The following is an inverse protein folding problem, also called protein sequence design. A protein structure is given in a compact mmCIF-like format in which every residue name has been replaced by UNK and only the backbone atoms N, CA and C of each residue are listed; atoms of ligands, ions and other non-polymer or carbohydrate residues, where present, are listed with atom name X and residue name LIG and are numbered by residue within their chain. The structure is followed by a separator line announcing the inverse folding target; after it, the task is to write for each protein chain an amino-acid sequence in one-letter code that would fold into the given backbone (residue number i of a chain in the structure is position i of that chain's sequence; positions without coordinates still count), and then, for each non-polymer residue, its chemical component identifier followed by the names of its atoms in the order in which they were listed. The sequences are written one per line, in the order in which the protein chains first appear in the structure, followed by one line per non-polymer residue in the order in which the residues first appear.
data_IF_080917539105
#
_entry.id   IF_080917539105
#
_cell.length_a   1.000
_cell.length_b   1.000
_cell.length_c   1.000
_cell.angle_alpha   90.00
_cell.angle_beta   90.00
_cell.angle_gamma   90.00
#
_symmetry.space_group_name_H-M   'P 1'
#
loop_
_entity.id
_entity.type
_entity.pdbx_description
1 polymer ?
#
# COMPACT_ATOMS: atom_id res chain seq x y z
N UNK A 1 -15.83 -39.35 -1.93
CA UNK A 1 -15.07 -39.25 -1.04
C UNK A 1 -13.25 -39.35 -1.43
N UNK A 2 -13.49 -39.20 -2.86
CA UNK A 2 -11.64 -39.52 -3.40
C UNK A 2 -11.42 -37.83 -3.55
N UNK A 3 -12.33 -36.41 -4.15
CA UNK A 3 -12.16 -35.19 -4.44
C UNK A 3 -10.77 -34.26 -3.36
N UNK A 4 -11.59 -34.62 -2.12
CA UNK A 4 -11.02 -33.86 -0.64
C UNK A 4 -9.07 -33.68 -0.97
N UNK A 5 -8.88 -35.02 -1.14
CA UNK A 5 -7.72 -35.21 -0.83
C UNK A 5 -6.61 -34.72 -2.12
N UNK A 6 -7.05 -34.55 -3.06
CA UNK A 6 -5.98 -33.50 -4.02
C UNK A 6 -5.66 -31.76 -3.91
N UNK A 7 -6.28 -31.69 -3.11
CA UNK A 7 -5.97 -29.63 -2.85
C UNK A 7 -5.19 -29.46 -1.76
N UNK A 8 -5.26 -30.68 -1.35
CA UNK A 8 -4.19 -30.25 0.06
C UNK A 8 -2.63 -30.49 0.04
N UNK A 9 -2.43 -31.26 -1.68
CA UNK A 9 -0.61 -31.80 -2.04
C UNK A 9 0.03 -30.42 -3.17
N UNK A 10 -0.86 -29.78 -3.92
CA UNK A 10 -0.41 -28.48 -4.32
C UNK A 10 0.35 -27.42 -3.77
N UNK A 11 -0.21 -27.12 -2.41
CA UNK A 11 0.29 -25.82 -1.31
C UNK A 11 1.81 -25.86 -0.87
N UNK A 12 2.62 -27.17 -1.34
CA UNK A 12 4.02 -27.13 -0.19
C UNK A 12 5.16 -26.47 -1.04
N UNK A 13 5.05 -26.05 -2.47
CA UNK A 13 6.75 -25.60 -2.77
C UNK A 13 6.19 -24.35 -3.93
N UNK A 14 5.43 -23.54 -3.53
CA UNK A 14 5.46 -21.95 -3.99
C UNK A 14 6.38 -21.38 -3.19
N UNK A 15 7.74 -21.52 -2.77
CA UNK A 15 8.57 -20.79 -1.94
C UNK A 15 8.11 -19.15 -2.80
N UNK A 16 6.80 -18.33 -2.27
CA UNK A 16 6.87 -16.73 -2.77
C UNK A 16 7.88 -16.26 -2.69
N UNK A 17 8.85 -15.45 -3.11
CA UNK A 17 9.85 -15.47 -2.63
C UNK A 17 10.33 -13.76 -2.63
N UNK A 18 8.80 -12.83 -3.26
CA UNK A 18 9.11 -11.55 -4.00
C UNK A 18 7.09 -11.34 -3.43
N UNK A 19 7.17 -10.85 -2.06
CA UNK A 19 6.49 -10.08 -1.52
C UNK A 19 5.57 -9.29 -1.04
N UNK A 20 7.07 -8.38 -1.06
CA UNK A 20 7.00 -6.79 -0.31
C UNK A 20 7.13 -5.49 -1.96
N UNK A 21 6.01 -4.63 -2.05
CA UNK A 21 5.98 -3.48 -2.62
C UNK A 21 6.34 -2.24 -1.73
N UNK A 22 7.73 -2.00 -1.88
CA UNK A 22 8.01 -1.19 -1.07
C UNK A 22 8.47 0.35 -1.52
N UNK A 23 8.26 1.39 -1.28
CA UNK A 23 7.95 3.11 -1.98
C UNK A 23 10.05 3.16 -1.98
N UNK A 24 10.22 4.03 -3.17
CA UNK A 24 11.06 4.50 -3.21
C UNK A 24 10.91 5.87 -2.51
N UNK A 25 11.81 6.51 -1.17
CA UNK A 25 11.40 7.50 -0.36
C UNK A 25 12.22 8.73 -1.30
N UNK A 26 11.43 9.58 -1.49
CA UNK A 26 11.78 10.77 -2.12
C UNK A 26 12.41 11.63 -1.47
N UNK A 27 12.93 11.46 -0.35
CA UNK A 27 13.58 12.40 1.04
C UNK A 27 14.86 11.60 1.26
N UNK A 28 15.33 10.42 0.52
CA UNK A 28 16.66 10.25 0.05
C UNK A 28 17.62 10.75 -0.04
N UNK A 29 18.70 11.02 0.27
CA UNK A 29 20.22 11.63 -0.21
C UNK A 29 20.55 10.71 -0.56
N UNK A 30 21.64 11.19 -2.13
CA UNK A 30 22.13 10.56 -2.77
C UNK A 30 23.14 9.49 -2.18
N UNK A 31 23.67 9.88 -0.94
CA UNK A 31 24.64 9.42 0.55
C UNK A 31 23.99 8.16 0.93
N UNK A 32 22.72 8.44 1.55
CA UNK A 32 21.73 7.53 2.15
C UNK A 32 21.37 6.12 1.15
N UNK A 33 21.26 6.93 0.33
CA UNK A 33 20.93 5.75 -1.23
C UNK A 33 21.72 4.74 -1.08
N UNK A 34 23.41 5.22 -1.90
CA UNK A 34 24.17 4.82 -1.56
C UNK A 34 25.00 4.04 -0.69
N UNK A 35 24.90 4.11 0.72
CA UNK A 35 25.26 3.57 1.57
C UNK A 35 24.44 2.73 2.66
N UNK A 36 23.03 3.32 2.22
CA UNK A 36 22.15 1.92 3.12
C UNK A 36 20.97 1.57 2.28
N UNK A 37 20.57 2.26 1.31
CA UNK A 37 19.65 2.06 0.87
C UNK A 37 19.52 1.25 -0.19
N UNK A 38 20.33 1.10 -1.33
CA UNK A 38 20.77 0.12 -2.18
C UNK A 38 21.19 -1.23 -1.80
N UNK A 39 22.29 -1.26 -0.81
CA UNK A 39 23.05 -2.47 0.00
C UNK A 39 21.79 -3.04 0.73
N UNK A 40 20.65 -2.40 1.55
CA UNK A 40 19.91 -2.88 1.81
C UNK A 40 18.51 -3.98 1.17
N UNK A 41 18.61 -3.12 -0.77
CA UNK A 41 17.61 -3.59 -1.09
C UNK A 41 18.28 -4.99 -1.96
N UNK A 42 19.97 -4.57 -1.93
CA UNK A 42 20.62 -5.99 -2.84
C UNK A 42 20.49 -7.02 -2.21
N UNK A 43 20.94 -7.19 -0.68
CA UNK A 43 20.47 -8.22 0.40
C UNK A 43 19.68 -8.97 0.25
N UNK A 44 18.43 -8.37 0.14
CA UNK A 44 16.85 -8.43 0.53
C UNK A 44 15.83 -8.70 -0.86
N UNK A 45 16.55 -8.40 -2.05
CA UNK A 45 15.94 -8.51 -3.12
C UNK A 45 15.05 -9.62 -3.68
N UNK A 46 15.13 -10.67 -3.20
CA UNK A 46 14.11 -11.88 -2.71
C UNK A 46 13.01 -11.48 -2.37
N UNK A 47 12.84 -10.66 -1.91
CA UNK A 47 11.57 -10.78 -0.43
C UNK A 47 10.92 -9.13 -1.33
N UNK A 48 11.67 -8.69 -2.48
CA UNK A 48 11.31 -7.61 -2.92
C UNK A 48 10.44 -7.83 -4.34
N UNK A 49 9.02 -7.49 -4.22
CA UNK A 49 8.00 -7.74 -5.39
C UNK A 49 8.53 -6.46 -6.43
N UNK A 50 8.19 -5.54 -5.95
CA UNK A 50 8.72 -4.25 -6.56
C UNK A 50 8.69 -2.94 -5.94
N UNK A 51 9.37 -1.72 -6.58
CA UNK A 51 9.59 -0.48 -5.88
C UNK A 51 8.72 0.53 -6.92
N UNK A 52 8.07 1.11 -5.83
CA UNK A 52 7.25 2.24 -6.51
C UNK A 52 7.30 3.55 -6.04
N UNK A 53 7.61 4.31 -6.83
CA UNK A 53 7.48 5.91 -7.04
C UNK A 53 7.19 7.10 -6.83
N UNK A 54 6.76 8.07 -6.68
CA UNK A 54 6.08 8.98 -7.12
C UNK A 54 6.96 9.37 -8.42
N UNK A 55 5.69 9.63 -9.68
CA UNK A 55 6.39 10.52 -11.33
C UNK A 55 6.74 11.51 -11.41
N UNK A 56 5.87 11.90 -10.38
CA UNK A 56 5.76 13.64 -10.38
C UNK A 56 5.73 14.57 -11.70
N UNK A 57 4.75 14.01 -12.59
CA UNK A 57 4.62 14.72 -13.41
C UNK A 57 3.25 14.93 -13.53
N UNK A 58 2.88 16.47 -13.73
CA UNK A 58 2.33 17.17 -13.84
C UNK A 58 1.22 17.00 -15.01
N UNK A 59 0.02 16.67 -14.47
CA UNK A 59 -1.12 17.30 -13.69
C UNK A 59 -1.38 15.62 -12.32
N UNK A 60 -0.52 14.78 -13.10
CA UNK A 60 -0.81 13.23 -12.60
C UNK A 60 0.08 13.26 -10.90
N UNK A 61 0.67 13.95 -10.67
CA UNK A 61 1.08 13.56 -9.42
C UNK A 61 0.42 14.03 -7.95
N UNK A 62 0.53 13.47 -7.28
CA UNK A 62 -0.21 13.33 -5.55
C UNK A 62 0.93 13.86 -4.88
N UNK A 63 1.50 14.27 -3.66
CA UNK A 63 1.94 14.05 -2.96
C UNK A 63 0.82 14.14 -1.62
N UNK A 64 0.65 12.66 -2.27
CA UNK A 64 -0.36 12.11 -1.53
C UNK A 64 -0.44 12.15 0.27
N UNK A 65 0.66 12.47 0.93
CA UNK A 65 1.12 12.70 2.27
C UNK A 65 1.94 14.13 2.29
N UNK A 66 2.18 15.15 1.78
CA UNK A 66 2.32 15.93 1.51
C UNK A 66 3.89 16.14 1.70
N UNK A 67 4.60 15.72 1.09
CA UNK A 67 5.97 15.22 0.80
C UNK A 67 6.39 16.13 0.32
N UNK A 68 6.71 17.62 0.38
CA UNK A 68 7.54 18.72 -0.33
C UNK A 68 8.99 18.30 -1.03
N UNK A 69 8.83 17.96 -1.81
CA UNK A 69 10.18 17.68 -3.04
C UNK A 69 10.28 18.86 -4.14
N UNK A 70 11.83 19.27 -4.10
CA UNK A 70 11.98 20.14 -4.93
C UNK A 70 11.96 19.51 -6.14
N UNK A 71 11.82 20.65 -7.54
CA UNK A 71 11.68 19.71 -8.68
C UNK A 71 13.19 19.20 -9.26
N UNK A 72 14.50 19.66 -8.56
CA UNK A 72 15.61 18.60 -8.96
C UNK A 72 15.58 17.37 -8.20
N UNK A 73 14.25 16.69 -7.64
CA UNK A 73 15.09 15.57 -6.79
C UNK A 73 14.19 14.56 -7.46
N UNK A 74 13.36 15.29 -8.68
CA UNK A 74 12.40 13.92 -9.63
C UNK A 74 13.35 13.01 -10.23
N UNK A 75 13.94 13.94 -11.37
CA UNK A 75 15.80 13.36 -11.82
C UNK A 75 16.54 12.36 -11.84
N UNK A 76 16.83 12.89 -10.02
CA UNK A 76 17.28 12.09 -9.12
C UNK A 76 16.28 10.86 -9.03
N UNK A 77 15.09 10.69 -8.62
CA UNK A 77 14.20 9.96 -7.97
C UNK A 77 14.64 8.92 -9.21
N UNK A 78 14.33 9.22 -10.38
CA UNK A 78 13.94 8.70 -11.59
C UNK A 78 15.12 7.51 -12.13
N UNK A 79 16.80 8.72 -11.85
CA UNK A 79 17.87 7.65 -12.11
C UNK A 79 18.04 6.80 -11.19
N UNK A 80 17.76 7.04 -9.59
CA UNK A 80 18.14 5.97 -8.76
C UNK A 80 17.22 4.76 -8.87
N UNK A 81 15.93 4.81 -9.24
CA UNK A 81 15.02 4.15 -9.63
C UNK A 81 15.07 3.18 -10.75
N UNK A 82 15.86 3.72 -11.87
CA UNK A 82 16.33 3.17 -13.45
C UNK A 82 17.61 2.30 -12.62
N UNK A 83 18.42 2.65 -11.93
CA UNK A 83 19.96 1.87 -11.34
C UNK A 83 19.47 1.31 -10.58
N UNK A 84 18.52 1.29 -9.99
CA UNK A 84 18.15 -0.25 -8.88
C UNK A 84 17.36 -1.11 -9.88
N UNK A 85 16.74 -0.90 -11.05
CA UNK A 85 16.34 -1.86 -12.02
C UNK A 85 17.19 -3.00 -12.89
N UNK A 86 18.17 -1.61 -13.10
CA UNK A 86 19.05 -2.67 -14.07
C UNK A 86 20.27 -3.18 -13.19
N UNK A 87 20.48 -2.90 -12.05
CA UNK A 87 21.48 -3.54 -11.70
C UNK A 87 20.94 -4.73 -10.72
N UNK A 88 19.85 -4.50 -10.26
CA UNK A 88 19.38 -5.59 -8.57
C UNK A 88 18.22 -6.52 -9.62
N UNK A 89 17.55 -6.24 -11.08
CA UNK A 89 16.65 -6.67 -11.41
C UNK A 89 14.95 -6.57 -11.20
N UNK A 90 14.94 -5.81 -10.37
CA UNK A 90 13.67 -5.03 -9.13
C UNK A 90 12.92 -4.58 -10.11
N UNK A 91 11.49 -5.13 -10.64
CA UNK A 91 10.65 -3.62 -10.72
C UNK A 91 10.01 -2.86 -10.78
N UNK A 92 9.96 -1.51 -11.21
CA UNK A 92 10.16 -0.31 -11.05
C UNK A 92 8.68 0.37 -11.25
N UNK A 93 7.67 1.12 -10.54
CA UNK A 93 6.56 1.12 -10.56
C UNK A 93 6.20 2.78 -10.25
N UNK A 94 5.96 3.42 -11.65
CA UNK A 94 5.61 4.54 -11.47
C UNK A 94 4.24 4.55 -10.86
N UNK A 95 3.60 5.95 -10.27
CA UNK A 95 2.87 6.20 -9.15
C UNK A 95 2.27 7.72 -9.91
N UNK A 96 1.06 7.47 -10.62
CA UNK A 96 0.31 8.79 -11.04
C UNK A 96 -0.94 8.20 -10.05
N UNK A 97 -1.19 9.30 -9.22
CA UNK A 97 -2.15 8.73 -8.01
C UNK A 97 -3.72 9.93 -8.21
N UNK A 98 -3.41 10.60 -8.76
CA UNK A 98 -3.86 12.22 -8.78
C UNK A 98 -5.62 11.79 -9.49
N UNK A 99 -6.90 11.28 -7.99
CA UNK A 99 -7.71 11.11 -9.11
C UNK A 99 -8.30 12.50 -9.52
N UNK A 100 -8.49 13.58 -8.47
CA UNK A 100 -8.30 14.41 -9.10
C UNK A 100 -8.23 14.96 -10.57
N UNK A 101 -7.55 14.46 -11.42
CA UNK A 101 -7.32 15.39 -12.29
C UNK A 101 -8.55 14.85 -13.51
N UNK A 102 -9.43 15.73 -13.73
CA UNK A 102 -10.29 15.66 -14.41
C UNK A 102 -10.18 14.49 -15.96
N UNK A 103 -11.01 13.17 -15.99
CA UNK A 103 -11.16 12.19 -16.92
C UNK A 103 -11.16 12.71 -18.15
N UNK A 104 -11.31 13.89 -19.01
CA UNK A 104 -10.94 14.09 -20.16
C UNK A 104 -9.77 13.69 -20.75
N UNK A 105 -10.58 13.63 -21.80
CA UNK A 105 -9.14 12.48 -23.03
C UNK A 105 -8.26 13.07 -23.62
N UNK A 106 -8.00 14.54 -23.31
CA UNK A 106 -6.83 15.83 -23.79
C UNK A 106 -5.85 15.07 -22.53
N UNK A 107 -6.64 14.88 -21.19
CA UNK A 107 -5.37 13.75 -19.92
C UNK A 107 -5.42 13.12 -20.35
N UNK A 108 -5.85 12.09 -20.83
CA UNK A 108 -5.42 10.46 -21.53
C UNK A 108 -3.73 10.85 -22.27
N UNK A 109 -4.40 11.88 -23.18
CA UNK A 109 -3.64 11.80 -24.22
C UNK A 109 -1.79 12.51 -23.73
N UNK A 110 -2.35 13.53 -22.73
CA UNK A 110 -0.83 14.06 -21.63
C UNK A 110 -0.47 12.75 -20.91
N UNK A 111 -1.34 12.40 -20.48
CA UNK A 111 -0.43 10.83 -19.60
C UNK A 111 0.47 10.47 -20.75
N UNK A 112 -0.22 9.81 -21.65
CA UNK A 112 0.58 9.12 -22.57
C UNK A 112 2.04 9.82 -23.15
N UNK A 113 1.87 10.85 -23.57
CA UNK A 113 3.21 11.69 -24.27
C UNK A 113 4.09 12.02 -22.52
N UNK A 114 3.77 12.03 -22.13
CA UNK A 114 4.79 12.06 -20.40
C UNK A 114 5.30 10.89 -19.87
N UNK A 115 4.10 9.87 -20.19
CA UNK A 115 4.51 8.24 -19.80
C UNK A 115 5.68 7.55 -20.51
N UNK A 116 5.50 7.99 -21.55
CA UNK A 116 6.50 7.43 -23.05
C UNK A 116 7.36 7.52 -22.75
N UNK A 117 8.16 8.34 -21.94
CA UNK A 117 9.80 8.36 -21.92
C UNK A 117 10.46 7.58 -20.47
N UNK A 118 9.52 7.23 -20.02
CA UNK A 118 9.77 6.85 -18.58
C UNK A 118 9.41 4.84 -19.28
N UNK A 119 8.40 4.70 -19.95
CA UNK A 119 8.56 3.58 -20.50
C UNK A 119 9.12 2.98 -21.39
N UNK A 120 10.07 4.33 -22.25
CA UNK A 120 11.13 3.92 -23.12
C UNK A 120 12.36 3.44 -22.58
N UNK A 121 12.48 3.84 -21.12
CA UNK A 121 13.63 3.58 -20.02
C UNK A 121 13.92 2.59 -19.65
N UNK A 122 12.60 1.52 -19.56
CA UNK A 122 12.18 0.55 -19.13
C UNK A 122 11.52 0.41 -18.13
N UNK A 123 10.62 1.56 -17.82
CA UNK A 123 9.99 1.55 -16.27
C UNK A 123 8.25 0.52 -16.93
N UNK A 124 8.29 -0.78 -16.89
CA UNK A 124 7.03 -1.27 -17.64
C UNK A 124 6.31 -1.27 -16.77
N UNK A 125 5.39 -0.44 -15.31
CA UNK A 125 4.94 -0.55 -14.68
C UNK A 125 4.26 0.48 -14.01
N UNK A 126 3.16 1.20 -13.96
CA UNK A 126 2.36 2.21 -13.05
C UNK A 126 0.48 2.10 -12.45
N UNK A 127 1.02 2.95 -11.70
CA UNK A 127 -0.02 3.05 -11.18
C UNK A 127 -1.27 4.32 -11.63
N UNK A 128 -2.16 4.41 -12.51
CA UNK A 128 -2.73 4.81 -13.12
C UNK A 128 -3.92 5.75 -12.48
N UNK A 129 -4.52 6.77 -12.51
CA UNK A 129 -5.69 7.22 -11.61
C UNK A 129 -7.09 6.70 -12.03
N UNK A 130 -7.35 6.87 -13.62
CA UNK A 130 -8.53 6.24 -14.25
C UNK A 130 -8.44 5.26 -14.46
N UNK A 131 -9.88 4.00 -14.52
CA UNK A 131 -9.94 2.81 -14.91
C UNK A 131 -10.73 2.77 -16.40
N UNK A 132 -10.95 3.63 -16.85
CA UNK A 132 -11.23 3.73 -18.40
C UNK A 132 -10.06 4.25 -19.44
N UNK A 133 -8.93 4.94 -19.24
CA UNK A 133 -7.75 4.65 -19.43
C UNK A 133 -7.51 3.25 -20.01
N UNK A 134 -7.80 2.28 -19.16
CA UNK A 134 -7.64 1.02 -19.69
C UNK A 134 -8.28 0.66 -21.15
N UNK A 135 -9.71 1.25 -20.71
CA UNK A 135 -10.88 0.87 -21.58
C UNK A 135 -10.42 1.43 -22.83
N UNK A 136 -9.75 2.92 -23.01
CA UNK A 136 -9.14 3.36 -24.35
C UNK A 136 -8.27 3.06 -24.93
N UNK A 137 -7.59 1.80 -24.29
CA UNK A 137 -6.62 0.98 -25.09
C UNK A 137 -4.91 1.43 -24.62
N UNK A 138 -4.82 1.70 -23.47
CA UNK A 138 -3.95 2.00 -23.08
C UNK A 138 -2.63 0.73 -23.27
N UNK A 139 -2.66 -0.63 -23.09
CA UNK A 139 -2.00 -1.21 -23.61
C UNK A 139 -1.66 -1.70 -24.94
N UNK A 140 -2.64 -0.89 -25.76
CA UNK A 140 -2.33 -1.12 -27.52
C UNK A 140 -1.39 -0.28 -27.48
N UNK A 141 -0.97 0.84 -26.46
CA UNK A 141 0.05 1.77 -26.76
C UNK A 141 1.27 1.64 -26.18
N UNK A 142 1.17 1.07 -24.97
CA UNK A 142 2.03 0.61 -24.14
C UNK A 142 2.17 -1.23 -23.98
N UNK A 143 2.31 -2.39 -24.74
CA UNK A 143 2.08 -3.81 -24.93
C UNK A 143 2.66 -4.03 -23.73
N UNK A 144 3.75 -4.21 -23.14
CA UNK A 144 4.57 -4.88 -21.79
C UNK A 144 4.09 -4.07 -20.36
N UNK A 145 3.47 -2.83 -20.86
CA UNK A 145 2.85 -2.38 -19.76
C UNK A 145 2.20 -3.12 -18.44
N UNK A 146 2.39 -3.74 -17.30
CA UNK A 146 1.52 -3.90 -15.95
C UNK A 146 1.06 -2.62 -15.62
N UNK A 147 -0.46 -2.75 -15.80
CA UNK A 147 -1.46 -1.85 -15.01
C UNK A 147 -1.90 -1.59 -13.91
N UNK A 148 -1.85 -0.96 -12.95
CA UNK A 148 -1.87 -1.19 -11.72
C UNK A 148 -3.16 0.10 -11.35
N UNK A 149 -4.08 -0.49 -10.38
CA UNK A 149 -4.94 0.95 -10.04
C UNK A 149 -4.41 1.43 -8.78
N UNK A 150 -5.13 2.85 -8.59
CA UNK A 150 -4.36 3.47 -7.53
C UNK A 150 -5.90 2.88 -6.36
N UNK A 151 -5.10 2.11 -4.63
CA UNK A 151 -6.22 2.03 -3.81
C UNK A 151 -6.91 3.08 -3.36
N UNK A 152 -7.02 4.33 -3.89
CA UNK A 152 -7.86 5.70 -3.60
C UNK A 152 -9.37 4.88 -4.63
N UNK A 153 -9.28 4.16 -5.36
CA UNK A 153 -10.73 3.22 -6.11
C UNK A 153 -11.12 2.70 -5.44
N UNK A 154 -10.63 2.14 -3.46
CA UNK A 154 -11.26 1.72 -2.97
C UNK A 154 -12.09 0.27 -3.05
N UNK A 155 -10.82 -0.56 -3.95
CA UNK A 155 -11.47 -1.65 -4.02
C UNK A 155 -11.60 -3.09 -2.90
N UNK A 156 -12.63 -3.26 -2.29
CA UNK A 156 -13.18 -3.61 -1.00
C UNK A 156 -13.89 -5.08 -1.39
N UNK A 157 -14.48 -5.31 -2.52
CA UNK A 157 -15.13 -6.49 -2.67
C UNK A 157 -14.71 -7.53 -3.94
N UNK A 158 -15.13 -8.83 -3.61
CA UNK A 158 -14.33 -9.41 -4.02
C UNK A 158 -15.13 -9.47 -6.14
N UNK A 159 -16.54 -8.73 -5.86
CA UNK A 159 -17.14 -8.37 -6.91
C UNK A 159 -16.34 -6.60 -7.97
N UNK A 160 -15.53 -6.09 -6.81
CA UNK A 160 -15.07 -4.85 -7.20
C UNK A 160 -13.39 -5.65 -8.14
N UNK A 161 -13.25 -6.39 -7.53
CA UNK A 161 -11.79 -7.14 -7.91
C UNK A 161 -11.81 -7.82 -9.20
N UNK A 162 -12.98 -8.31 -9.31
CA UNK A 162 -13.67 -9.03 -10.57
C UNK A 162 -13.88 -7.75 -11.68
N UNK A 163 -14.49 -6.67 -11.62
CA UNK A 163 -14.52 -5.81 -12.26
C UNK A 163 -13.16 -5.06 -12.84
N UNK A 164 -12.55 -4.61 -11.42
CA UNK A 164 -10.82 -4.39 -12.54
C UNK A 164 -10.13 -5.15 -13.30
N UNK A 165 -10.21 -6.62 -12.64
CA UNK A 165 -9.17 -7.34 -13.45
C UNK A 165 -10.01 -7.74 -15.02
N UNK A 166 -11.12 -7.42 -14.81
CA UNK A 166 -11.94 -7.58 -16.13
C UNK A 166 -11.69 -6.15 -17.17
N UNK A 167 -11.59 -4.93 -16.45
CA UNK A 167 -11.32 -3.70 -16.92
C UNK A 167 -10.20 -3.71 -17.54
N UNK A 168 -8.71 -4.46 -17.25
CA UNK A 168 -8.05 -5.04 -17.92
C UNK A 168 -6.68 -4.20 -16.82
N UNK A 169 -6.98 -4.40 -15.73
CA UNK A 169 -5.73 -4.39 -14.63
C UNK A 169 -4.85 -5.40 -14.58
N UNK A 170 -3.52 -5.57 -14.27
CA UNK A 170 -3.00 -6.21 -13.76
C UNK A 170 -2.22 -6.85 -12.61
N UNK A 171 -2.88 -5.89 -12.04
CA UNK A 171 -2.57 -5.85 -10.26
C UNK A 171 -3.23 -4.55 -9.66
N UNK A 172 -4.19 -5.26 -9.21
CA UNK A 172 -5.31 -4.75 -8.03
C UNK A 172 -4.40 -4.84 -7.07
N UNK A 173 -4.63 -3.03 -6.05
CA UNK A 173 -4.13 -2.43 -5.02
C UNK A 173 -5.71 -2.52 -4.15
N UNK A 174 -6.21 -3.71 -3.80
CA UNK A 174 -7.23 -4.07 -2.49
C UNK A 174 -6.92 -2.60 -1.40
N UNK A 175 -8.74 -2.34 -0.36
CA UNK A 175 -8.80 -1.26 0.10
C UNK A 175 -8.21 -1.87 1.65
N UNK A 176 -7.79 -0.94 2.24
CA UNK A 176 -7.09 -1.36 3.98
C UNK A 176 -8.39 -1.94 4.43
N UNK A 177 -9.32 -1.94 4.54
CA UNK A 177 -10.35 -2.13 5.56
C UNK A 177 -10.29 -3.37 5.35
N UNK A 178 -10.02 -3.77 4.52
CA UNK A 178 -9.91 -5.78 4.05
C UNK A 178 -8.66 -6.04 5.32
N UNK A 179 -7.72 -5.41 5.62
CA UNK A 179 -7.00 -5.93 7.01
C UNK A 179 -8.46 -6.03 7.76
N UNK A 180 -9.26 -5.82 8.55
CA UNK A 180 -10.59 -5.78 9.31
C UNK A 180 -11.51 -6.69 8.71
N UNK A 181 -11.69 -7.54 7.54
CA UNK A 181 -12.65 -8.14 7.02
C UNK A 181 -11.79 -9.59 6.04
N UNK A 182 -11.15 -10.48 7.22
CA UNK A 182 -10.70 -11.80 6.44
C UNK A 182 -11.56 -12.46 5.94
N UNK A 183 -12.89 -12.40 6.19
CA UNK A 183 -13.64 -13.59 5.01
C UNK A 183 -14.05 -13.02 3.74
N UNK A 184 -13.87 -11.70 4.03
CA UNK A 184 -14.10 -10.76 2.00
C UNK A 184 -12.69 -11.00 1.57
N UNK A 185 -11.61 -11.38 2.10
CA UNK A 185 -10.07 -11.31 1.62
C UNK A 185 -9.96 -12.94 1.21
N UNK A 186 -10.99 -13.52 1.60
CA UNK A 186 -11.03 -15.46 0.94
C UNK A 186 -11.93 -15.38 -0.13
N UNK A 187 -12.87 -14.52 0.18
CA UNK A 187 -13.69 -14.49 -1.51
C UNK A 187 -13.37 -13.57 -2.31
N UNK A 188 -12.26 -12.51 -1.92
CA UNK A 188 -11.25 -12.03 -3.20
C UNK A 188 -10.40 -13.08 -3.63
N UNK A 189 -9.71 -14.01 -2.71
CA UNK A 189 -8.85 -15.13 -3.27
C UNK A 189 -9.29 -16.14 -4.38
N UNK A 190 -11.04 -16.55 -4.06
CA UNK A 190 -11.60 -17.42 -4.75
C UNK A 190 -12.10 -16.09 -6.21
N UNK A 191 -11.78 -15.32 -5.93
CA UNK A 191 -12.46 -14.36 -7.42
C UNK A 191 -11.25 -14.30 -8.11
N UNK A 192 -10.06 -14.70 -7.33
CA UNK A 192 -8.58 -14.41 -8.06
C UNK A 192 -8.37 -15.65 -9.41
N UNK A 193 -8.64 -16.66 -8.40
CA UNK A 193 -8.82 -18.24 -8.70
C UNK A 193 -10.08 -18.42 -10.01
N UNK A 194 -11.32 -17.57 -10.02
CA UNK A 194 -12.02 -17.44 -11.01
C UNK A 194 -11.50 -16.65 -12.14
N UNK A 195 -10.99 -15.65 -12.15
CA UNK A 195 -10.55 -14.35 -12.84
C UNK A 195 -9.27 -15.31 -13.73
N UNK A 196 -8.74 -15.97 -13.39
CA UNK A 196 -7.32 -16.91 -13.66
C UNK A 196 -8.00 -17.58 -14.82
N UNK A 197 -8.55 -18.25 -14.43
CA UNK A 197 -9.69 -19.69 -15.38
C UNK A 197 -10.30 -18.80 -16.64
N UNK A 198 -11.09 -17.37 -16.39
CA UNK A 198 -11.51 -16.78 -17.22
C UNK A 198 -11.10 -16.02 -18.08
N UNK A 199 -9.85 -15.15 -18.18
CA UNK A 199 -9.02 -14.68 -18.36
C UNK A 199 -7.07 -15.34 -19.14
N UNK A 200 -7.32 -16.63 -18.35
CA UNK A 200 -5.81 -16.84 -18.67
C UNK A 200 -4.74 -16.21 -18.07
N UNK A 201 -4.93 -15.63 -17.21
CA UNK A 201 -4.55 -14.67 -16.52
C UNK A 201 -4.12 -14.69 -15.05
N UNK A 202 -3.03 -14.44 -14.79
CA UNK A 202 -3.06 -13.96 -12.89
C UNK A 202 -2.85 -12.94 -12.80
N UNK A 203 -4.30 -12.00 -12.37
CA UNK A 203 -4.10 -10.67 -11.36
C UNK A 203 -3.80 -10.45 -10.49
N UNK A 204 -3.04 -9.85 -10.10
CA UNK A 204 -2.31 -9.55 -8.73
C UNK A 204 -2.97 -9.08 -7.78
N UNK A 205 -2.91 -9.46 -6.38
CA UNK A 205 -3.97 -8.65 -5.01
C UNK A 205 -2.62 -7.94 -4.58
N UNK A 206 -2.96 -6.33 -4.20
CA UNK A 206 -1.94 -6.14 -2.77
C UNK A 206 -2.80 -5.47 -2.23
N UNK A 207 -2.05 -5.54 -0.85
CA UNK A 207 -2.87 -5.18 0.54
C UNK A 207 -1.91 -4.07 1.17
N UNK A 208 -2.11 -2.72 1.51
CA UNK A 208 -1.06 -1.53 2.65
C UNK A 208 -0.99 -2.31 3.52
N UNK A 209 0.18 -2.20 4.58
CA UNK A 209 0.67 -3.27 5.43
C UNK A 209 0.43 -2.21 6.95
N UNK A 210 1.15 -1.13 6.75
CA UNK A 210 1.68 -0.20 7.67
C UNK A 210 0.83 1.24 7.40
N UNK A 211 -0.25 1.28 7.19
CA UNK A 211 -0.89 2.37 7.05
C UNK A 211 -1.38 3.03 8.36
N UNK A 212 -1.24 4.25 9.22
CA UNK A 212 -1.61 4.85 10.19
C UNK A 212 -2.95 5.48 9.69
N UNK A 213 -4.02 4.74 8.96
CA UNK A 213 -5.22 4.86 8.87
C UNK A 213 -6.32 4.03 9.90
N UNK A 214 -8.03 4.91 10.14
CA UNK A 214 -9.09 4.28 10.51
C UNK A 214 -9.46 3.31 10.20
N UNK A 215 -9.52 3.56 8.35
CA UNK A 215 -9.98 2.81 7.44
C UNK A 215 -11.53 3.41 7.91
N UNK A 216 -12.44 3.03 6.48
CA UNK A 216 -13.71 3.31 6.57
C UNK A 216 -14.17 4.76 6.94
N UNK A 217 -13.52 5.63 6.51
CA UNK A 217 -13.39 7.04 7.09
C UNK A 217 -14.03 7.43 5.67
N UNK A 218 -15.68 8.52 6.01
CA UNK A 218 -16.35 9.55 5.50
C UNK A 218 -15.21 10.57 4.62
N UNK A 219 -14.41 11.28 5.60
CA UNK A 219 -13.64 12.27 4.75
C UNK A 219 -12.86 11.81 4.01
N UNK A 220 -12.45 10.54 3.58
CA UNK A 220 -11.23 10.27 2.77
C UNK A 220 -10.67 10.68 1.56
N UNK A 221 -11.76 11.25 0.51
CA UNK A 221 -11.57 11.91 -0.68
C UNK A 221 -11.12 13.54 -0.34
N UNK A 222 -11.80 13.91 0.36
CA UNK A 222 -11.54 15.46 1.08
C UNK A 222 -10.04 15.46 1.91
N UNK A 223 -9.78 14.33 2.62
CA UNK A 223 -8.35 14.04 3.44
C UNK A 223 -7.24 14.29 2.22
N UNK A 224 -7.68 12.62 1.54
CA UNK A 224 -6.47 13.02 -0.24
C UNK A 224 -6.66 14.18 -0.59
N UNK A 225 -7.82 14.95 -1.57
CA UNK A 225 -7.48 16.32 -1.95
C UNK A 225 -6.90 17.25 -1.41
N UNK A 226 -7.30 17.44 0.10
CA UNK A 226 -6.48 18.31 0.94
C UNK A 226 -4.90 18.07 0.97
N UNK A 227 -4.68 17.04 0.86
CA UNK A 227 -3.38 16.34 0.75
C UNK A 227 -2.32 17.50 -0.27
N UNK A 228 -3.26 16.86 -1.84
CA UNK A 228 -3.07 17.53 -2.58
C UNK A 228 -2.91 18.63 -2.81
N UNK A 229 -3.70 19.26 -1.98
CA UNK A 229 -4.06 21.02 -2.34
C UNK A 229 -3.32 21.77 -1.50
N UNK A 230 -2.76 21.01 -0.47
CA UNK A 230 -1.67 21.81 1.11
C UNK A 230 -0.87 22.75 0.17
N UNK A 231 -0.33 22.78 -0.81
CA UNK A 231 0.61 23.47 -1.16
C UNK A 231 0.03 24.51 -2.10
N UNK A 232 -1.11 24.82 -2.23
CA UNK A 232 -1.64 25.46 -3.44
C UNK A 232 -1.91 26.43 -2.34
N UNK A 233 -1.99 28.06 -2.90
CA UNK A 233 -2.43 29.90 -2.27
C UNK A 233 -4.14 29.37 -2.47
N UNK A 234 -4.62 28.18 -2.67
CA UNK A 234 -6.16 28.23 -2.57
C UNK A 234 -6.81 28.01 -1.41
N UNK A 235 -5.51 27.53 -0.22
CA UNK A 235 -6.44 26.43 0.61
C UNK A 235 -6.68 27.42 1.89
N UNK A 236 -6.33 28.74 2.30
CA UNK A 236 -6.57 28.83 3.79
C UNK A 236 -7.72 28.72 4.50
N UNK A 237 -8.70 28.51 3.86
CA UNK A 237 -9.90 27.88 4.68
C UNK A 237 -9.87 26.58 5.19
N UNK A 238 -9.82 25.41 3.90
CA UNK A 238 -9.80 24.29 4.28
C UNK A 238 -8.71 23.83 5.72
N UNK A 239 -7.91 24.13 5.26
CA UNK A 239 -6.74 23.65 6.52
C UNK A 239 -7.13 23.96 7.50
N UNK A 240 -8.23 25.20 7.91
CA UNK A 240 -8.86 24.69 9.58
C UNK A 240 -9.92 23.93 9.87
N UNK A 241 -10.78 23.92 8.89
CA UNK A 241 -11.97 22.74 9.07
C UNK A 241 -11.53 21.38 8.95
N UNK A 242 -10.27 20.95 8.11
CA UNK A 242 -10.41 19.79 7.99
C UNK A 242 -9.55 19.25 9.17
N UNK A 243 -8.56 19.94 9.82
CA UNK A 243 -7.59 19.09 11.06
C UNK A 243 -8.88 19.14 12.05
N UNK A 244 -9.63 20.21 12.22
CA UNK A 244 -10.99 19.49 13.53
C UNK A 244 -11.54 18.09 13.10
N UNK A 245 -11.45 17.48 12.32
CA UNK A 245 -12.67 16.28 11.64
C UNK A 245 -11.61 15.28 11.16
N UNK A 246 -10.38 15.26 10.83
CA UNK A 246 -9.26 14.29 10.39
C UNK A 246 -9.21 13.51 11.78
N UNK A 247 -8.04 12.22 11.32
CA UNK A 247 -6.96 11.86 12.10
C UNK A 247 -6.84 12.17 12.78
N UNK A 248 -5.63 13.39 12.50
CA UNK A 248 -4.86 13.72 13.32
C UNK A 248 -5.69 14.69 14.34
N UNK A 249 -6.30 15.33 14.22
CA UNK A 249 -7.30 15.40 15.55
C UNK A 249 -7.55 14.15 16.94
N UNK A 250 -8.14 13.37 16.24
CA UNK A 250 -8.44 12.05 16.83
C UNK A 250 -7.20 11.40 17.62
N UNK A 251 -5.82 11.37 16.78
CA UNK A 251 -4.75 11.03 17.24
C UNK A 251 -4.40 11.61 18.19
N UNK A 252 -4.42 13.05 17.87
CA UNK A 252 -3.32 13.87 19.22
C UNK A 252 -4.06 13.59 20.69
N UNK A 253 -5.05 13.27 20.11
CA UNK A 253 -6.65 12.89 21.87
C UNK A 253 -6.42 11.63 22.34
N UNK A 254 -6.20 10.56 21.49
CA UNK A 254 -6.05 9.00 21.30
C UNK A 254 -5.44 8.38 21.07
N UNK A 255 -3.99 8.64 20.93
CA UNK A 255 -2.61 8.05 20.23
C UNK A 255 -2.63 6.54 20.83
N UNK A 256 -2.78 6.14 21.92
CA UNK A 256 -2.62 5.07 22.52
C UNK A 256 -3.90 4.14 22.09
N UNK A 257 -5.40 4.62 21.81
CA UNK A 257 -5.92 4.05 21.43
C UNK A 257 -5.73 3.25 19.45
N UNK A 258 -5.21 4.61 19.03
CA UNK A 258 -5.21 4.59 17.37
C UNK A 258 -4.23 3.11 16.77
N UNK A 259 -3.22 3.21 17.47
CA UNK A 259 -2.52 1.89 17.42
C UNK A 259 -3.38 0.86 17.53
N UNK A 260 -4.04 0.08 18.24
CA UNK A 260 -5.31 -0.82 18.47
C UNK A 260 -6.32 -0.77 17.49
N UNK A 261 -6.45 0.30 16.36
CA UNK A 261 -7.95 0.45 15.79
C UNK A 261 -7.16 0.55 14.52
N UNK A 262 -5.61 0.98 14.18
CA UNK A 262 -5.83 1.70 12.77
C UNK A 262 -5.77 0.50 11.68
N UNK A 263 -5.73 1.12 10.65
CA UNK A 263 -5.76 -0.09 9.65
C UNK A 263 -4.00 -0.71 8.86
N UNK A 264 -3.97 -1.15 9.98
CA UNK A 264 -2.26 -1.79 9.68
C UNK A 264 -2.21 -3.52 10.34
N UNK A 265 -1.78 -4.23 9.42
CA UNK A 265 -1.09 -6.02 9.68
C UNK A 265 -0.46 -5.67 10.96
N UNK A 266 -1.16 -6.07 12.40
CA UNK A 266 -0.10 -6.63 13.90
C UNK A 266 1.01 -6.70 13.11
N UNK A 267 2.33 -6.18 14.17
CA UNK A 267 3.74 -6.04 13.75
C UNK A 267 4.50 -7.67 14.13
N UNK A 268 3.45 -8.52 13.66
CA UNK A 268 4.19 -10.21 14.00
C UNK A 268 4.28 -11.21 12.83
N UNK A 269 5.22 -11.41 12.36
CA UNK A 269 5.21 -12.28 11.05
C UNK A 269 4.10 -13.29 11.06
N UNK A 270 3.68 -14.33 11.67
CA UNK A 270 2.64 -14.96 11.45
C UNK A 270 1.40 -14.27 10.85
N UNK A 271 1.26 -13.25 11.34
CA UNK A 271 0.22 -12.29 10.90
C UNK A 271 0.53 -11.53 9.47
N UNK A 272 1.82 -11.20 8.97
CA UNK A 272 1.95 -11.23 7.89
C UNK A 272 1.99 -12.37 6.62
N UNK A 273 2.01 -13.27 7.47
CA UNK A 273 2.39 -14.73 6.80
C UNK A 273 0.63 -15.68 6.52
N UNK A 274 -0.40 -14.99 7.83
CA UNK A 274 -1.83 -15.33 7.28
C UNK A 274 -2.22 -14.77 6.01
N UNK A 275 -1.63 -13.55 6.22
CA UNK A 275 -2.65 -12.37 4.93
C UNK A 275 -2.00 -12.69 3.31
N UNK A 276 -0.29 -13.24 3.65
CA UNK A 276 -0.12 -13.66 2.42
C UNK A 276 -0.89 -14.71 1.99
N UNK A 277 -1.47 -15.54 2.70
CA UNK A 277 -2.75 -16.76 2.06
C UNK A 277 -3.51 -16.27 1.47
N UNK A 278 -3.52 -14.45 1.50
CA UNK A 278 -4.89 -14.40 0.84
C UNK A 278 -4.34 -13.25 -0.54
N UNK A 279 -3.33 -12.57 -0.04
CA UNK A 279 -3.03 -11.55 -1.31
C UNK A 279 -1.55 -12.06 -1.38
N UNK A 280 -1.43 -12.22 -2.60
CA UNK A 280 -0.10 -11.88 -3.75
C UNK A 280 1.04 -11.02 -2.49
N UNK A 281 0.99 -9.76 -2.58
CA UNK A 281 1.82 -8.57 -2.06
C UNK A 281 1.28 -7.87 -1.07
N UNK A 282 2.35 -7.44 -0.19
CA UNK A 282 2.42 -6.43 0.89
C UNK A 282 2.88 -5.41 0.66
N UNK A 283 2.22 -4.38 0.04
CA UNK A 283 2.26 -3.25 -0.24
C UNK A 283 2.82 -2.18 1.10
N UNK A 284 3.77 -1.88 1.59
CA UNK A 284 3.90 -0.69 2.19
C UNK A 284 3.55 0.97 1.78
N UNK A 285 3.34 1.83 2.65
CA UNK A 285 3.38 2.71 2.75
C UNK A 285 4.76 3.51 3.08
N UNK A 286 4.84 4.79 2.64
CA UNK A 286 6.10 5.38 3.57
C UNK A 286 6.81 6.50 2.88
N UNK A 287 6.23 7.32 1.73
CA UNK A 287 6.75 8.42 1.05
C UNK A 287 6.96 9.94 1.37
N UNK A 288 6.58 9.51 2.87
CA UNK A 288 6.11 10.67 3.46
C UNK A 288 7.03 11.72 4.38
N UNK A 289 7.61 10.39 4.86
CA UNK A 289 8.97 11.17 5.60
C UNK A 289 9.72 10.41 5.86
N UNK A 290 11.44 10.82 6.20
CA UNK A 290 12.64 9.90 5.99
C UNK A 290 12.33 9.03 7.01
N UNK A 291 11.87 9.07 7.66
CA UNK A 291 11.46 7.89 9.32
C UNK A 291 10.85 6.69 8.82
N UNK A 292 10.01 6.82 7.45
CA UNK A 292 9.02 5.93 6.98
C UNK A 292 10.47 4.59 6.12
N UNK A 293 11.68 5.49 5.93
CA UNK A 293 12.47 4.39 4.90
C UNK A 293 12.88 3.61 6.20
N UNK A 294 13.22 3.64 7.27
CA UNK A 294 14.02 2.87 8.31
C UNK A 294 12.96 2.03 8.45
N UNK A 295 11.61 2.70 8.34
CA UNK A 295 10.17 1.36 8.93
C UNK A 295 10.49 0.83 8.06
N UNK A 296 10.41 0.76 6.66
CA UNK A 296 10.89 -0.09 5.35
C UNK A 296 12.00 -1.08 5.91
N UNK A 297 12.36 -0.46 6.09
CA UNK A 297 14.18 -1.25 6.08
C UNK A 297 13.53 -2.25 7.14
N UNK A 298 13.62 -1.72 8.47
CA UNK A 298 13.17 -3.06 9.46
C UNK A 298 12.28 -3.90 9.43
N UNK A 299 10.75 -4.10 8.65
CA UNK A 299 9.68 -4.52 8.21
C UNK A 299 10.43 -5.89 7.07
N UNK A 300 11.31 -5.37 6.02
CA UNK A 300 11.51 -6.50 5.25
C UNK A 300 12.41 -7.27 5.81
N UNK A 301 13.67 -6.52 6.82
CA UNK A 301 14.93 -7.34 7.55
C UNK A 301 14.04 -8.47 8.38
N UNK A 302 13.30 -7.54 9.70
CA UNK A 302 13.00 -8.26 10.28
C UNK A 302 12.11 -9.78 9.85
N UNK A 303 11.03 -9.22 8.94
CA UNK A 303 10.64 -10.82 7.99
C UNK A 303 11.51 -11.81 7.42
N UNK A 304 12.82 -11.04 6.91
CA UNK A 304 13.88 -11.84 6.46
C UNK A 304 14.57 -12.70 7.24
N UNK A 305 14.48 -12.41 8.09
CA UNK A 305 15.17 -12.82 9.70
C UNK A 305 14.48 -14.06 10.75
N UNK A 306 12.75 -14.11 9.91
CA UNK A 306 12.02 -15.03 11.02
C UNK A 306 11.83 -14.25 12.30
N UNK A 307 11.74 -12.84 12.34
CA UNK A 307 11.57 -12.16 13.17
C UNK A 307 10.40 -11.61 13.51
N UNK A 308 9.25 -11.46 14.47
CA UNK A 308 8.29 -10.55 14.77
C UNK A 308 8.81 -8.53 14.03
N UNK A 309 7.93 -8.26 13.16
CA UNK A 309 7.92 -7.24 12.82
C UNK A 309 7.96 -6.08 13.33
N UNK A 310 8.54 -6.02 14.89
CA UNK A 310 8.11 -4.82 15.66
C UNK A 310 9.28 -3.53 15.57
N UNK A 311 8.43 -2.69 15.65
CA UNK A 311 9.83 -1.10 15.23
C UNK A 311 9.14 -0.44 16.57
N UNK A 312 10.12 0.29 16.67
CA UNK A 312 10.26 0.85 18.50
C UNK A 312 8.82 1.61 18.70
N UNK A 313 8.66 2.46 17.71
CA UNK A 313 7.04 2.53 17.64
C UNK A 313 5.99 2.38 18.04
N UNK A 314 5.87 0.56 17.81
CA UNK A 314 4.77 -0.67 18.09
C UNK A 314 4.74 -1.14 19.18
N UNK A 315 6.31 -1.52 19.37
CA UNK A 315 6.75 -1.28 20.53
C UNK A 315 6.14 -0.78 21.86
N UNK A 316 6.49 0.41 22.18
CA UNK A 316 5.81 0.98 23.14
C UNK A 316 4.29 1.08 23.37
N UNK A 317 3.72 0.81 22.47
CA UNK A 317 2.46 0.75 21.97
C UNK A 317 1.83 -0.96 23.07
N UNK A 318 2.52 -1.62 22.72
CA UNK A 318 2.57 -2.84 23.00
C UNK A 318 3.14 -3.42 24.10
N UNK A 319 3.78 -2.66 24.81
CA UNK A 319 4.31 -2.51 26.18
C UNK A 319 3.40 -2.61 27.15
N UNK A 320 3.45 -3.56 28.31
CA UNK A 320 2.78 -4.06 29.59
C UNK A 320 1.23 -4.33 28.73
N UNK A 321 0.66 -4.47 27.75
CA UNK A 321 0.31 -5.88 27.45
C UNK A 321 0.37 -6.75 27.69
N UNK A 322 -0.97 -7.23 28.53
CA UNK A 322 -0.49 -9.46 28.13
C UNK A 322 -0.81 -10.18 27.02
N UNK A 323 -0.13 -11.07 27.12
CA UNK A 323 0.35 -11.80 25.74
C UNK A 323 -1.09 -12.71 25.83
N UNK A 324 -2.06 -12.62 26.39
CA UNK A 324 -3.47 -13.77 25.90
C UNK A 324 -4.57 -12.39 25.47
N UNK A 325 -4.17 -11.04 25.84
CA UNK A 325 -5.26 -9.77 25.67
C UNK A 325 -4.68 -9.36 24.25
N UNK A 326 -3.06 -10.04 23.88
CA UNK A 326 -2.86 -9.43 22.53
C UNK A 326 -3.03 -10.74 21.88
N UNK A 327 -2.98 -11.98 22.14
CA UNK A 327 -3.87 -12.59 21.23
C UNK A 327 -5.43 -12.70 20.84
N UNK A 328 -5.87 -12.19 21.93
CA UNK A 328 -7.51 -11.97 21.35
C UNK A 328 -7.60 -10.89 21.32
N UNK A 329 -6.85 -9.80 20.95
CA UNK A 329 -6.46 -8.78 19.93
C UNK A 329 -6.34 -9.38 18.55
N UNK A 330 -5.25 -9.19 18.39
CA UNK A 330 -4.93 -9.96 17.09
C UNK A 330 -6.15 -10.85 16.29
N UNK A 331 -6.97 -11.74 17.15
CA UNK A 331 -7.59 -12.82 16.71
C UNK A 331 -8.90 -11.91 16.47
N UNK A 332 -9.71 -10.62 16.98
CA UNK A 332 -10.56 -10.49 16.87
C UNK A 332 -10.71 -9.13 15.78
N UNK A 333 -9.89 -8.38 15.85
CA UNK A 333 -9.37 -6.87 15.09
C UNK A 333 -9.45 -8.13 13.35
N UNK A 334 -9.30 -9.64 12.78
CA UNK A 334 -9.29 -9.66 11.99
C UNK A 334 -11.12 -9.92 10.49
N UNK A 335 -11.56 -9.88 11.57
CA UNK A 335 -13.46 -9.65 11.38
C UNK A 335 -14.16 -8.42 12.19
N UNK A 336 -13.26 -7.50 12.60
CA UNK A 336 -14.03 -6.44 13.18
C UNK A 336 -14.58 -5.41 12.23
N UNK A 337 -14.28 -5.62 11.08
CA UNK A 337 -14.88 -4.43 10.13
C UNK A 337 -15.26 -3.07 10.46
N UNK A 338 -14.17 -2.52 11.52
CA UNK A 338 -14.25 -0.96 11.86
C UNK A 338 -15.44 -1.02 12.62
N UNK A 339 -16.52 -1.97 13.34
CA UNK A 339 -17.24 -1.75 14.25
C UNK A 339 -17.05 -0.93 15.30
N UNK A 340 -16.51 0.07 15.42
CA UNK A 340 -15.80 0.76 16.46
C UNK A 340 -17.34 1.99 17.30
N UNK A 341 -18.23 2.06 16.19
CA UNK A 341 -19.11 2.78 16.83
C UNK A 341 -20.36 1.78 18.04
N UNK A 342 -20.08 0.67 17.91
CA UNK A 342 -20.82 -0.35 18.41
C UNK A 342 -19.23 -1.22 19.67
N UNK A 343 -18.59 -0.93 19.39
CA UNK A 343 -17.30 -1.65 19.96
C UNK A 343 -16.19 -0.72 20.58
N UNK A 344 -16.42 -1.18 22.10
CA UNK A 344 -15.15 -0.55 22.65
C UNK A 344 -13.26 -0.94 23.43
N UNK A 345 -13.64 -2.04 22.58
CA UNK A 345 -12.34 -2.78 22.60
C UNK A 345 -11.23 -2.57 22.53
N UNK A 346 -10.65 -2.18 21.65
CA UNK A 346 -9.70 -1.20 21.69
C UNK A 346 -8.95 -0.30 22.16
N UNK A 347 -10.29 0.61 22.59
CA UNK A 347 -10.24 1.59 24.09
C UNK A 347 -9.80 0.85 24.89
N UNK A 348 -10.27 -0.47 25.22
CA UNK A 348 -10.01 -0.64 26.69
C UNK A 348 -8.84 -1.15 26.30
N UNK A 349 -8.34 -1.81 25.85
CA UNK A 349 -7.13 -2.12 25.83
C UNK A 349 -6.39 -1.22 26.16
N UNK A 350 -5.96 -0.13 25.48
CA UNK A 350 -5.19 1.05 25.61
C UNK A 350 -5.58 1.56 26.49
N UNK A 351 -6.52 1.83 27.94
CA UNK A 351 -6.58 2.41 28.59
C UNK A 351 -5.82 1.59 30.16
N UNK A 352 -6.02 0.11 29.78
CA UNK A 352 -4.93 -0.74 30.28
C UNK A 352 -3.96 -0.34 30.27
N UNK A 353 -2.98 0.52 29.57
CA UNK A 353 -1.90 1.08 29.99
C UNK A 353 -1.29 1.94 30.90
N UNK A 354 -2.97 2.87 31.06
CA UNK A 354 -2.87 4.65 31.52
C UNK A 354 -2.99 4.04 33.03
N UNK A 355 -3.51 2.98 33.37
CA UNK A 355 -3.02 2.44 34.85
C UNK A 355 -1.78 2.12 35.15
N UNK A 356 -0.64 1.71 34.68
CA UNK A 356 0.78 1.36 35.25
C UNK A 356 1.67 2.65 34.88
N UNK A 357 1.43 3.52 34.52
CA UNK A 357 2.58 4.73 34.96
C UNK A 357 2.08 5.76 35.67
#
# INVERSE_FOLDING_TARGET
MVVMAFALVVYKEIKMSKIFSIPLNPFLSQKYFEDIYYPFLSNHKEYIYDIYFTSRIPPFEVDAMGAFIKENDRDILIANALYIQENLGIEISATFNNINVSPKYDNYLLFKKNFAPLYDAGIKSATIPHAHWVALGLKKEFPELKIKNTILRKVATAQDYVLAAEQGFDYVNIDRILMRDLNELKEIKRAQVYIKNKLDKHVFTALLTNEGCFGRCPMMDEHYAYNNLKTSNDLPYFKHEISKVTCEYKWEKQINAFFFKAATIPPFKEEYDEFLQYVDVLKMHGRDSFNRINETIGIVKNYALNNDILQDGNKAYLDGVNHEELKSWRKKIKTCRFQCWDCNYCDALADTKKCKT
#
